data_IF_865339796187
#
_entry.id   IF_865339796187
#
_cell.length_a   1.000
_cell.length_b   1.000
_cell.length_c   1.000
_cell.angle_alpha   90.00
_cell.angle_beta   90.00
_cell.angle_gamma   90.00
#
_symmetry.space_group_name_H-M   'P 1'
#
loop_
_entity.id
_entity.type
_entity.pdbx_description
1 polymer ?
#
# COMPACT_ATOMS: atom_id res chain seq x y z
N UNK A 1 -47.99 -3.80 -15.08
CA UNK A 1 -48.56 -2.29 -14.91
C UNK A 1 -48.33 -1.24 -15.80
N UNK A 2 -48.99 -1.08 -16.96
CA UNK A 2 -49.06 -0.51 -18.25
C UNK A 2 -50.11 0.66 -18.32
N UNK A 3 -50.58 0.83 -17.03
CA UNK A 3 -52.26 1.18 -17.45
C UNK A 3 -51.56 2.90 -16.55
N UNK A 4 -52.15 3.77 -16.73
CA UNK A 4 -52.44 5.13 -16.37
C UNK A 4 -53.53 4.83 -15.49
N UNK A 5 -54.43 4.13 -14.96
CA UNK A 5 -55.95 4.21 -14.91
C UNK A 5 -55.60 3.88 -13.22
N UNK A 6 -56.39 4.39 -12.44
CA UNK A 6 -56.56 4.29 -10.84
C UNK A 6 -56.80 3.27 -10.69
N UNK A 7 -56.36 2.49 -9.82
CA UNK A 7 -56.57 1.23 -9.52
C UNK A 7 -58.01 1.14 -8.48
N UNK A 8 -58.76 0.00 -8.84
CA UNK A 8 -60.19 -0.37 -8.51
C UNK A 8 -59.92 -0.49 -6.91
N UNK A 9 -60.23 -0.14 -5.92
CA UNK A 9 -60.37 -0.60 -4.13
C UNK A 9 -60.24 -1.54 -3.76
N UNK A 10 -60.34 -2.72 -4.78
CA UNK A 10 -60.83 -4.06 -5.04
C UNK A 10 -59.04 -4.62 -5.33
N UNK A 11 -58.46 -4.12 -5.93
CA UNK A 11 -57.14 -4.04 -6.52
C UNK A 11 -56.09 -3.84 -5.87
N UNK A 12 -56.26 -2.81 -4.79
CA UNK A 12 -55.08 -1.87 -3.78
C UNK A 12 -54.90 -3.16 -2.85
N UNK A 13 -55.38 -4.11 -2.03
CA UNK A 13 -55.08 -5.38 -0.88
C UNK A 13 -54.22 -6.20 -2.27
N UNK A 14 -54.66 -6.04 -3.31
CA UNK A 14 -53.22 -7.30 -4.18
C UNK A 14 -52.09 -6.96 -4.97
N UNK A 15 -52.37 -5.40 -5.00
CA UNK A 15 -50.46 -4.46 -5.24
C UNK A 15 -50.36 -4.25 -4.09
N UNK A 16 -50.68 -4.28 -2.63
CA UNK A 16 -50.14 -4.61 -1.50
C UNK A 16 -49.11 -5.38 -1.11
N UNK A 17 -50.39 -6.31 -1.37
CA UNK A 17 -49.81 -8.13 -1.06
C UNK A 17 -48.23 -8.16 -2.12
N UNK A 18 -48.55 -7.93 -3.37
CA UNK A 18 -47.82 -7.90 -4.43
C UNK A 18 -46.32 -7.10 -4.30
N UNK A 19 -46.35 -6.06 -3.29
CA UNK A 19 -45.09 -5.05 -2.79
C UNK A 19 -44.75 -5.34 -1.52
N UNK A 20 -45.61 -6.05 -0.55
CA UNK A 20 -45.11 -6.50 1.09
C UNK A 20 -44.28 -8.18 0.68
N UNK A 21 -45.15 -8.76 0.21
CA UNK A 21 -43.99 -10.31 -0.81
C UNK A 21 -42.60 -10.63 -0.75
N UNK A 22 -42.19 -9.61 -1.66
CA UNK A 22 -40.44 -9.41 -2.32
C UNK A 22 -40.12 -9.14 -0.81
N UNK A 23 -40.44 -8.02 0.04
CA UNK A 23 -39.82 -7.12 0.96
C UNK A 23 -39.36 -8.45 1.96
N UNK A 24 -39.82 -9.18 2.07
CA UNK A 24 -38.68 -10.05 3.49
C UNK A 24 -37.51 -10.60 2.54
N UNK A 25 -37.74 -11.38 1.61
CA UNK A 25 -36.56 -11.64 0.42
C UNK A 25 -35.74 -10.67 0.24
N UNK A 26 -35.86 -9.57 -0.38
CA UNK A 26 -34.99 -8.01 -0.23
C UNK A 26 -34.36 -7.94 0.94
N UNK A 27 -34.75 -8.20 2.10
CA UNK A 27 -33.82 -7.39 3.50
C UNK A 27 -33.14 -8.79 3.55
N UNK A 28 -33.22 -10.01 3.51
CA UNK A 28 -32.77 -10.96 3.82
C UNK A 28 -31.10 -11.20 2.68
N UNK A 29 -31.40 -10.68 1.17
CA UNK A 29 -30.39 -10.27 0.29
C UNK A 29 -30.05 -9.24 0.88
N UNK A 30 -30.08 -7.89 1.57
CA UNK A 30 -29.45 -7.21 2.28
C UNK A 30 -28.53 -7.43 3.16
N UNK A 31 -29.09 -7.97 4.12
CA UNK A 31 -28.02 -8.97 5.49
C UNK A 31 -27.32 -9.88 4.46
N UNK A 32 -26.95 -10.85 3.68
CA UNK A 32 -26.04 -11.55 2.45
C UNK A 32 -25.06 -10.66 2.25
N UNK A 33 -25.72 -9.68 1.44
CA UNK A 33 -24.54 -8.72 0.84
C UNK A 33 -23.67 -8.18 2.22
N UNK A 34 -24.35 -7.71 3.17
CA UNK A 34 -23.52 -6.84 4.05
C UNK A 34 -22.75 -8.20 4.97
N UNK A 35 -22.77 -9.00 4.92
CA UNK A 35 -22.24 -10.11 5.50
C UNK A 35 -20.83 -10.53 4.01
N UNK A 36 -20.86 -10.15 3.21
CA UNK A 36 -20.08 -11.16 2.16
C UNK A 36 -19.19 -9.76 2.11
N UNK A 37 -19.70 -8.28 1.92
CA UNK A 37 -18.92 -7.10 1.86
C UNK A 37 -18.16 -7.00 3.25
N UNK A 38 -18.64 -7.03 4.67
CA UNK A 38 -17.32 -7.26 5.63
C UNK A 38 -16.35 -8.18 5.45
N UNK A 39 -16.68 -9.73 5.15
CA UNK A 39 -16.09 -11.29 4.54
C UNK A 39 -15.00 -10.46 3.50
N UNK A 40 -15.34 -9.56 2.77
CA UNK A 40 -14.32 -9.19 1.69
C UNK A 40 -13.56 -8.25 2.05
N UNK A 41 -13.83 -7.48 3.07
CA UNK A 41 -12.79 -5.95 3.60
C UNK A 41 -12.51 -6.76 4.63
N UNK A 42 -12.27 -7.61 5.06
CA UNK A 42 -11.26 -8.37 6.38
C UNK A 42 -10.36 -8.98 5.35
N UNK A 43 -10.74 -9.65 4.66
CA UNK A 43 -10.27 -10.84 3.36
C UNK A 43 -8.89 -9.88 2.51
N UNK A 44 -9.54 -8.71 2.07
CA UNK A 44 -8.43 -7.46 1.35
C UNK A 44 -7.56 -7.00 2.46
N UNK A 45 -7.75 -6.55 3.96
CA UNK A 45 -6.98 -6.06 5.09
C UNK A 45 -5.94 -7.05 5.31
N UNK A 46 -6.24 -8.24 5.19
CA UNK A 46 -5.28 -9.00 5.40
C UNK A 46 -4.28 -9.62 4.90
N UNK A 47 -4.98 -9.37 3.05
CA UNK A 47 -3.61 -9.37 2.37
C UNK A 47 -2.74 -8.51 2.09
N UNK A 48 -3.58 -6.93 2.35
CA UNK A 48 -2.56 -5.75 2.70
C UNK A 48 -1.59 -5.69 3.30
N UNK A 49 -2.05 -6.60 4.54
CA UNK A 49 -1.08 -6.59 5.57
C UNK A 49 0.09 -7.40 5.28
N UNK A 50 0.09 -8.69 4.87
CA UNK A 50 0.68 -9.83 4.30
C UNK A 50 2.00 -9.40 2.91
N UNK A 51 1.13 -8.72 2.12
CA UNK A 51 2.27 -8.07 1.33
C UNK A 51 2.72 -6.98 2.23
N UNK A 52 2.45 -5.87 2.71
CA UNK A 52 3.55 -5.39 3.13
C UNK A 52 4.48 -5.62 4.14
N UNK A 53 4.40 -7.09 4.97
CA UNK A 53 4.93 -7.85 5.65
C UNK A 53 6.33 -7.96 4.83
N UNK A 54 5.56 -8.62 3.34
CA UNK A 54 6.83 -9.02 2.75
C UNK A 54 7.41 -8.35 2.09
N UNK A 55 7.35 -7.14 1.60
CA UNK A 55 8.01 -5.79 1.28
C UNK A 55 8.71 -5.82 2.37
N UNK A 56 8.73 -5.48 3.61
CA UNK A 56 9.41 -5.34 4.00
C UNK A 56 10.57 -6.31 4.65
N UNK A 57 10.21 -7.94 4.94
CA UNK A 57 11.01 -8.73 4.66
C UNK A 57 12.06 -8.61 3.60
N UNK A 58 11.82 -8.49 2.37
CA UNK A 58 12.55 -8.05 0.91
C UNK A 58 13.56 -7.14 0.65
N UNK A 59 12.91 -5.98 1.93
CA UNK A 59 13.73 -4.91 1.64
C UNK A 59 14.66 -4.72 2.69
N UNK A 60 14.55 -6.12 3.64
CA UNK A 60 15.72 -6.21 4.81
C UNK A 60 16.93 -7.30 3.75
N UNK A 61 16.56 -7.72 2.91
CA UNK A 61 17.06 -8.97 2.16
C UNK A 61 17.80 -8.14 1.11
N UNK A 62 17.59 -6.93 0.88
CA UNK A 62 18.14 -6.53 -0.69
C UNK A 62 19.49 -5.88 -0.64
N UNK A 63 19.99 -6.74 -1.85
CA UNK A 63 21.62 -6.75 -2.05
C UNK A 63 22.49 -5.17 -1.06
N UNK A 64 21.86 -4.29 -1.09
CA UNK A 64 22.28 -3.24 -0.83
C UNK A 64 22.47 -3.05 0.53
N UNK A 65 21.67 -3.58 1.27
CA UNK A 65 22.55 -4.01 3.15
C UNK A 65 23.14 -4.96 3.41
N UNK A 66 23.45 -5.89 2.18
CA UNK A 66 24.34 -6.97 2.54
C UNK A 66 25.95 -6.62 1.71
N UNK A 67 26.14 -5.36 1.10
CA UNK A 67 27.31 -4.74 0.98
C UNK A 67 28.17 -4.75 2.00
N UNK A 68 29.36 -5.66 1.71
CA UNK A 68 30.84 -5.57 2.96
C UNK A 68 30.81 -3.92 2.92
N UNK A 69 31.12 -3.86 4.18
CA UNK A 69 31.45 -1.94 4.31
C UNK A 69 33.00 -1.60 3.71
N UNK A 70 33.89 -2.38 3.32
CA UNK A 70 34.77 -2.28 2.40
C UNK A 70 34.78 -1.90 0.61
N UNK A 71 33.63 -2.65 0.44
CA UNK A 71 32.92 -2.49 -0.92
C UNK A 71 32.07 -0.82 -1.15
N UNK A 72 31.66 -0.85 0.24
CA UNK A 72 30.73 0.61 -0.21
C UNK A 72 31.75 1.31 0.20
N UNK A 73 32.92 1.39 0.86
CA UNK A 73 34.24 2.47 0.89
C UNK A 73 35.01 2.13 -0.20
N UNK A 74 34.90 1.48 -1.37
CA UNK A 74 35.60 1.51 -3.08
C UNK A 74 34.69 2.25 -3.56
N UNK A 75 33.22 1.87 -4.00
CA UNK A 75 32.10 2.81 -4.19
C UNK A 75 32.35 3.99 -4.02
N UNK A 76 32.29 4.57 -3.14
CA UNK A 76 32.57 6.03 -2.61
C UNK A 76 34.11 6.91 -3.11
N UNK A 77 34.87 6.22 -3.35
CA UNK A 77 36.05 6.43 -3.83
C UNK A 77 36.12 6.63 -5.35
N UNK A 78 35.23 5.43 -6.02
CA UNK A 78 34.90 5.86 -7.35
C UNK A 78 33.89 5.90 -8.04
N UNK A 79 33.15 7.24 -7.39
CA UNK A 79 32.21 7.87 -7.26
C UNK A 79 32.80 8.91 -8.15
N UNK A 80 32.39 9.70 -9.37
CA UNK A 80 33.37 10.56 -10.03
C UNK A 80 32.52 11.70 -9.09
N UNK A 81 33.27 12.85 -8.76
CA UNK A 81 32.51 14.17 -8.28
C UNK A 81 32.54 14.72 -9.90
N UNK A 82 31.40 14.66 -10.58
CA UNK A 82 30.59 15.16 -11.72
C UNK A 82 30.85 17.03 -11.11
N UNK A 83 30.98 18.27 -11.77
CA UNK A 83 30.83 19.42 -11.22
C UNK A 83 29.84 19.90 -10.28
N UNK A 84 28.62 19.31 -10.73
CA UNK A 84 27.37 19.32 -9.81
C UNK A 84 27.27 18.97 -8.71
N UNK A 85 28.18 17.92 -8.45
CA UNK A 85 27.82 17.09 -7.08
C UNK A 85 29.20 17.20 -6.18
N UNK A 86 30.16 17.98 -7.20
CA UNK A 86 31.53 18.18 -6.32
C UNK A 86 30.49 19.56 -5.52
N UNK A 87 30.34 20.47 -6.37
CA UNK A 87 30.01 21.91 -5.57
C UNK A 87 28.94 21.83 -4.16
N UNK A 88 28.71 20.40 -4.21
CA UNK A 88 27.14 19.93 -3.09
C UNK A 88 28.34 18.97 -1.99
N UNK A 89 29.81 18.47 -2.44
CA UNK A 89 30.83 17.56 -1.86
C UNK A 89 31.13 18.47 -1.11
N UNK A 90 31.27 19.65 -1.49
CA UNK A 90 32.89 20.15 -0.61
C UNK A 90 31.92 21.06 0.85
N UNK A 91 30.40 20.97 0.47
CA UNK A 91 29.57 21.18 1.45
C UNK A 91 29.07 20.65 2.49
N UNK A 92 28.89 19.43 1.70
CA UNK A 92 28.58 18.36 2.27
C UNK A 92 29.54 17.06 2.00
N UNK A 93 30.06 16.63 3.20
CA UNK A 93 30.89 14.91 3.51
C UNK A 93 30.03 14.21 2.71
N UNK A 94 30.90 12.79 2.32
CA UNK A 94 29.63 12.16 1.67
C UNK A 94 28.75 11.10 1.92
N UNK A 95 27.74 11.97 2.79
CA UNK A 95 26.44 11.83 2.73
C UNK A 95 25.15 12.08 1.94
N UNK A 96 25.79 12.64 0.70
CA UNK A 96 24.81 11.93 -0.57
C UNK A 96 24.26 10.96 -0.45
N UNK A 97 25.10 9.74 0.16
CA UNK A 97 24.78 8.17 0.44
C UNK A 97 24.44 7.74 1.28
N UNK A 98 24.55 8.50 2.68
CA UNK A 98 23.68 8.20 3.92
C UNK A 98 22.45 7.99 3.76
N UNK A 99 21.83 8.37 3.37
CA UNK A 99 20.32 7.75 3.45
C UNK A 99 20.05 6.72 2.89
N UNK A 100 20.95 5.86 2.06
CA UNK A 100 20.46 4.67 1.38
C UNK A 100 20.58 3.27 2.77
N UNK A 101 20.97 3.64 3.41
CA UNK A 101 20.79 2.56 4.47
C UNK A 101 21.80 2.90 5.88
N UNK A 102 21.16 2.37 7.11
CA UNK A 102 22.00 2.36 7.92
C UNK A 102 23.80 2.04 8.29
N UNK A 103 23.84 1.15 7.63
CA UNK A 103 25.15 0.35 7.58
C UNK A 103 26.23 0.96 6.77
N UNK A 104 25.62 1.19 5.28
CA UNK A 104 26.57 2.74 4.59
C UNK A 104 26.66 3.85 5.08
N UNK A 105 25.91 4.45 6.19
CA UNK A 105 25.73 5.76 6.99
C UNK A 105 26.97 5.48 7.99
N UNK A 106 27.21 4.75 8.70
CA UNK A 106 28.11 3.64 9.58
C UNK A 106 29.37 3.53 9.06
N UNK A 107 29.67 3.31 7.74
CA UNK A 107 30.69 2.89 7.05
C UNK A 107 31.67 4.28 6.54
N UNK A 108 30.16 5.11 6.20
CA UNK A 108 31.02 6.54 5.74
C UNK A 108 31.88 7.25 6.81
N UNK A 109 31.11 7.31 8.04
CA UNK A 109 31.73 7.43 9.02
C UNK A 109 32.36 6.80 9.70
N UNK A 110 32.99 5.98 9.48
CA UNK A 110 33.97 5.08 10.13
C UNK A 110 35.25 4.94 9.02
N UNK A 111 35.04 5.73 7.87
CA UNK A 111 36.27 5.67 6.63
C UNK A 111 36.78 7.46 6.96
N UNK A 112 37.72 7.46 7.38
CA UNK A 112 38.44 8.61 8.00
C UNK A 112 39.35 8.89 6.11
N UNK A 113 39.37 8.41 5.14
CA UNK A 113 39.86 8.50 3.69
C UNK A 113 38.54 9.71 3.09
N UNK A 114 37.40 9.69 3.65
CA UNK A 114 36.36 10.35 3.15
C UNK A 114 36.01 11.49 3.86
N UNK A 115 36.39 12.09 4.52
CA UNK A 115 37.06 12.85 5.38
C UNK A 115 37.88 14.06 4.68
#
# INVERSE_FOLDING_TARGET
LTSNVCPLDSEIPNIENSIADPQPRVAALNTQIDILQTALANLVRDQDDLVAHAEQCRAVLAPIRHVPPGLVADIMRLVPCTRKIADKMIEQPPWILGPICRSWRETLLQCPLLW
#
